data_IF_214435896572
#
_entry.id   IF_214435896572
#
_cell.length_a   1.000
_cell.length_b   1.000
_cell.length_c   1.000
_cell.angle_alpha   90.00
_cell.angle_beta   90.00
_cell.angle_gamma   90.00
#
_symmetry.space_group_name_H-M   'P 1'
#
loop_
_entity.id
_entity.type
_entity.pdbx_description
1 polymer ?
#
# COMPACT_ATOMS: atom_id res chain seq x y z
N UNK A 1 1.06 3.78 -1.48
CA UNK A 1 1.17 3.14 0.09
C UNK A 1 1.54 2.22 0.22
N UNK A 2 3.29 2.44 1.26
CA UNK A 2 3.89 1.45 0.84
C UNK A 2 3.78 0.18 1.92
N UNK A 3 3.64 -0.78 1.67
CA UNK A 3 3.38 -2.41 2.50
C UNK A 3 5.05 -2.40 2.30
N UNK A 4 5.06 -3.44 3.66
CA UNK A 4 6.50 -3.75 4.52
C UNK A 4 6.35 -5.33 3.38
N UNK A 5 7.43 -5.86 3.26
CA UNK A 5 6.87 -7.07 2.51
C UNK A 5 8.31 -7.86 3.14
N UNK A 6 8.05 -9.04 3.88
CA UNK A 6 8.93 -9.47 4.91
C UNK A 6 9.74 -10.62 3.76
N UNK A 7 10.74 -11.15 2.84
CA UNK A 7 11.32 -11.76 2.23
C UNK A 7 12.19 -12.70 2.51
N UNK A 8 11.59 -14.16 3.28
CA UNK A 8 12.64 -15.17 3.36
C UNK A 8 13.53 -15.81 2.36
N UNK A 9 14.90 -15.71 2.44
CA UNK A 9 15.60 -16.64 1.28
C UNK A 9 15.16 -17.34 0.65
N UNK A 10 15.10 -17.86 -0.48
CA UNK A 10 15.00 -19.04 -0.66
C UNK A 10 16.72 -19.95 -0.74
N UNK A 11 16.65 -21.52 -1.17
CA UNK A 11 18.14 -21.95 -1.61
C UNK A 11 17.78 -22.73 -2.90
N UNK A 12 18.95 -23.57 -3.26
CA UNK A 12 18.53 -24.38 -3.97
C UNK A 12 17.28 -25.51 -4.37
N UNK A 13 16.26 -25.78 -3.32
CA UNK A 13 14.92 -26.51 -3.54
C UNK A 13 14.06 -25.61 -3.01
N UNK A 14 14.07 -24.57 -2.64
CA UNK A 14 13.61 -23.60 -1.84
C UNK A 14 13.53 -22.03 -2.95
N UNK A 15 12.14 -21.75 -3.39
CA UNK A 15 11.69 -20.14 -3.76
C UNK A 15 12.00 -19.62 -2.95
N UNK A 16 12.36 -18.71 -3.21
CA UNK A 16 12.11 -17.44 -2.22
C UNK A 16 10.68 -16.66 -1.85
N UNK A 17 10.55 -16.74 -0.74
CA UNK A 17 8.64 -16.63 -0.03
C UNK A 17 8.75 -15.27 0.53
N UNK A 18 7.95 -14.56 -0.19
CA UNK A 18 7.05 -13.30 0.69
C UNK A 18 6.02 -13.48 1.32
N UNK A 19 6.12 -12.54 2.21
CA UNK A 19 4.70 -12.54 3.39
C UNK A 19 4.43 -10.21 3.33
N UNK A 20 3.55 -10.22 3.67
CA UNK A 20 2.58 -9.26 3.45
C UNK A 20 2.30 -8.88 5.03
N UNK A 21 3.25 -8.57 5.67
CA UNK A 21 2.41 -8.67 7.29
C UNK A 21 1.37 -7.59 7.70
N UNK A 22 0.85 -6.93 6.51
CA UNK A 22 -0.07 -5.82 6.57
C UNK A 22 -1.53 -5.83 6.12
N UNK A 23 -1.38 -7.18 5.44
CA UNK A 23 -2.39 -7.73 4.13
C UNK A 23 -2.46 -9.51 4.72
N UNK A 24 -2.97 -9.81 6.03
CA UNK A 24 -3.21 -11.05 6.41
C UNK A 24 -3.32 -12.35 5.61
N UNK A 25 -2.87 -13.06 4.97
CA UNK A 25 -2.81 -14.30 3.79
C UNK A 25 -2.20 -13.93 2.45
N UNK A 26 -1.96 -12.47 2.62
CA UNK A 26 -1.16 -12.35 1.40
C UNK A 26 0.37 -12.92 1.38
N UNK A 27 0.42 -13.90 0.54
CA UNK A 27 1.58 -14.93 0.39
C UNK A 27 1.94 -14.72 -1.34
N UNK A 28 3.69 -14.25 -1.56
CA UNK A 28 3.87 -15.06 -2.75
C UNK A 28 5.23 -15.67 -2.78
N UNK A 29 5.44 -15.87 -3.71
CA UNK A 29 7.03 -16.50 -4.01
C UNK A 29 7.67 -16.03 -5.59
N UNK A 30 9.00 -15.82 -5.17
CA UNK A 30 9.73 -16.10 -6.83
C UNK A 30 10.77 -16.63 -6.74
N UNK A 31 11.71 -16.73 -7.52
CA UNK A 31 12.53 -17.27 -8.23
C UNK A 31 13.85 -17.01 -7.90
N UNK A 32 13.88 -15.45 -7.86
CA UNK A 32 15.22 -14.73 -7.48
C UNK A 32 14.67 -13.45 -6.24
N UNK A 33 15.46 -12.58 -6.04
CA UNK A 33 14.76 -11.66 -5.38
C UNK A 33 14.12 -10.44 -6.12
N UNK A 34 14.16 -10.37 -7.02
CA UNK A 34 13.41 -9.40 -8.18
C UNK A 34 12.31 -9.82 -8.63
N UNK A 35 12.05 -11.50 -8.47
CA UNK A 35 11.13 -12.04 -9.16
C UNK A 35 10.26 -11.79 -8.10
N UNK A 36 10.30 -12.34 -6.66
CA UNK A 36 10.34 -12.39 -5.56
C UNK A 36 9.62 -10.75 -5.18
N UNK A 37 9.56 -9.42 -5.44
CA UNK A 37 9.51 -8.09 -5.52
C UNK A 37 8.41 -7.99 -6.15
N UNK A 38 8.65 -8.71 -7.51
CA UNK A 38 7.46 -8.52 -8.59
C UNK A 38 6.04 -9.29 -8.07
N UNK A 39 6.40 -10.76 -7.72
CA UNK A 39 5.30 -11.51 -7.36
C UNK A 39 4.40 -11.04 -6.10
N UNK A 40 5.61 -10.40 -5.10
CA UNK A 40 4.76 -9.51 -3.93
C UNK A 40 3.97 -8.27 -4.25
N UNK A 41 4.09 -7.77 -5.28
CA UNK A 41 3.58 -6.76 -5.73
C UNK A 41 2.33 -6.78 -6.36
N UNK A 42 2.63 -7.80 -7.37
CA UNK A 42 1.15 -8.56 -7.69
C UNK A 42 0.01 -9.18 -6.92
N UNK A 43 0.50 -9.98 -6.05
CA UNK A 43 -0.26 -10.68 -4.84
C UNK A 43 -0.97 -9.43 -3.69
N UNK A 44 -0.30 -8.40 -3.63
CA UNK A 44 -0.72 -6.92 -2.83
C UNK A 44 -1.64 -6.68 -3.90
N UNK A 45 -1.67 -6.13 -5.17
CA UNK A 45 -2.79 -5.66 -5.89
C UNK A 45 -3.95 -6.30 -6.28
N UNK A 46 -3.52 -7.90 -6.63
CA UNK A 46 -4.88 -9.00 -6.29
C UNK A 46 -5.56 -9.47 -5.27
N UNK A 47 -4.91 -9.47 -4.02
CA UNK A 47 -5.56 -8.94 -2.84
C UNK A 47 -6.52 -7.97 -2.57
N UNK A 48 -5.97 -6.88 -3.03
CA UNK A 48 -6.61 -5.62 -2.93
C UNK A 48 -7.84 -5.88 -3.73
N UNK A 49 -7.78 -5.81 -4.65
CA UNK A 49 -8.87 -6.26 -5.87
C UNK A 49 -10.44 -6.85 -4.86
N UNK A 50 -9.49 -8.30 -4.72
CA UNK A 50 -10.80 -8.82 -4.08
C UNK A 50 -11.58 -8.19 -3.01
N UNK A 51 -10.47 -7.88 -2.10
CA UNK A 51 -11.35 -6.90 -0.99
C UNK A 51 -12.62 -5.60 -1.42
N UNK A 52 -11.68 -5.00 -2.53
CA UNK A 52 -12.63 -4.15 -3.40
C UNK A 52 -13.98 -4.67 -3.50
N UNK A 53 -13.73 -5.87 -4.44
CA UNK A 53 -15.02 -6.41 -5.06
C UNK A 53 -15.83 -6.91 -3.91
N UNK A 54 -15.21 -6.98 -2.50
CA UNK A 54 -16.12 -7.75 -1.06
C UNK A 54 -16.78 -6.45 -0.37
N UNK A 55 -16.33 -5.02 -1.05
CA UNK A 55 -16.65 -3.91 -0.53
C UNK A 55 -16.09 -4.35 1.39
N UNK A 56 -15.07 -4.74 1.25
CA UNK A 56 -14.22 -4.71 2.64
C UNK A 56 -13.18 -3.80 2.59
N UNK A 57 -12.79 -3.63 3.84
CA UNK A 57 -11.94 -2.50 4.56
C UNK A 57 -10.20 -2.44 4.00
N UNK A 58 -10.03 -2.08 3.26
CA UNK A 58 -8.63 -1.87 2.81
C UNK A 58 -7.98 -1.72 3.90
N UNK A 59 -6.76 -2.82 4.01
CA UNK A 59 -5.97 -3.05 4.87
C UNK A 59 -4.90 -1.96 5.09
N UNK A 60 -4.43 -1.69 6.46
CA UNK A 60 -3.07 -0.01 6.37
C UNK A 60 -1.80 -0.52 6.17
N UNK A 61 -1.15 0.16 5.43
CA UNK A 61 0.43 -0.23 5.52
C UNK A 61 1.14 0.37 7.44
N UNK A 62 1.72 -0.34 7.74
CA UNK A 62 2.64 0.22 9.02
C UNK A 62 3.89 0.35 8.35
N UNK A 63 5.11 0.58 9.30
CA UNK A 63 5.95 0.94 8.83
C UNK A 63 6.70 -0.15 9.47
N UNK A 64 8.01 -0.02 8.36
CA UNK A 64 8.94 -1.92 8.61
C UNK A 64 8.97 -1.98 10.30
N UNK A 65 9.39 -1.11 10.91
CA UNK A 65 9.53 -1.38 12.50
C UNK A 65 8.71 -1.68 13.22
N UNK A 66 7.66 -1.60 12.64
CA UNK A 66 6.55 -2.41 13.39
C UNK A 66 6.68 -3.75 13.58
N UNK A 67 7.28 -4.45 12.57
CA UNK A 67 7.42 -5.67 12.31
C UNK A 67 8.35 -6.46 12.73
N UNK A 68 9.98 -5.74 12.59
CA UNK A 68 11.28 -6.44 12.33
C UNK A 68 11.47 -6.78 13.75
N UNK A 69 10.58 -6.62 14.96
CA UNK A 69 11.24 -7.22 15.78
C UNK A 69 9.87 -8.44 16.18
N UNK A 70 9.26 -9.29 15.63
CA UNK A 70 8.62 -10.01 15.48
C UNK A 70 9.46 -10.92 15.19
N UNK A 71 9.86 -12.53 15.94
CA UNK A 71 10.24 -13.52 15.78
C UNK A 71 10.31 -14.08 15.08
N UNK A 72 8.56 -14.40 14.02
CA UNK A 72 8.72 -14.70 13.09
C UNK A 72 8.95 -14.96 11.46
N UNK A 73 9.85 -13.58 11.81
CA UNK A 73 10.34 -12.52 10.74
C UNK A 73 12.04 -12.35 11.03
N UNK A 74 12.55 -13.49 11.73
CA UNK A 74 13.61 -13.54 11.87
C UNK A 74 15.00 -14.14 10.80
N UNK A 75 15.68 -12.96 10.62
CA UNK A 75 16.62 -13.44 8.93
C UNK A 75 15.76 -12.86 7.26
N UNK A 76 14.58 -12.31 7.69
CA UNK A 76 13.44 -12.12 6.74
C UNK A 76 14.57 -10.82 6.32
N UNK A 77 14.30 -10.46 4.48
CA UNK A 77 15.24 -9.00 3.79
C UNK A 77 13.68 -8.54 4.01
N UNK A 78 13.96 -7.20 4.07
CA UNK A 78 12.62 -6.06 4.19
C UNK A 78 12.55 -5.15 3.00
N UNK A 79 11.76 -5.56 2.47
CA UNK A 79 11.45 -4.42 0.89
C UNK A 79 9.99 -3.58 1.47
N UNK A 80 9.89 -2.61 1.10
CA UNK A 80 8.36 -1.62 0.56
C UNK A 80 8.37 -1.55 -1.02
N UNK A 81 7.02 -2.30 -0.93
CA UNK A 81 6.01 -1.90 -1.81
C UNK A 81 5.21 -0.92 -2.50
N UNK A 82 5.45 0.14 -2.75
CA UNK A 82 4.35 1.16 -3.16
C UNK A 82 3.19 0.90 -4.14
N UNK A 83 2.10 0.89 -3.52
CA UNK A 83 0.66 0.43 -3.91
C UNK A 83 -0.38 1.88 -4.11
N UNK A 84 -0.52 2.21 -5.30
CA UNK A 84 -2.13 2.76 -5.66
C UNK A 84 -3.24 2.22 -4.82
N UNK A 85 -3.49 2.38 -3.53
CA UNK A 85 -4.62 2.13 -3.06
C UNK A 85 -6.02 2.56 -3.79
N UNK A 86 -6.26 3.99 -4.48
CA UNK A 86 -7.46 4.68 -4.55
C UNK A 86 -7.82 4.03 -5.62
N UNK A 87 -7.38 2.60 -6.22
CA UNK A 87 -7.92 1.95 -7.18
C UNK A 87 -9.08 1.10 -6.85
N UNK A 88 -8.93 0.70 -5.48
CA UNK A 88 -9.77 -0.23 -4.57
C UNK A 88 -10.72 0.32 -3.78
N UNK A 89 -10.96 1.94 -4.07
CA UNK A 89 -11.98 2.58 -2.84
C UNK A 89 -13.16 2.77 -3.33
N UNK A 90 -13.42 2.12 -4.50
CA UNK A 90 -14.60 2.02 -5.25
C UNK A 90 -14.63 3.10 -6.80
N UNK A 91 -15.87 3.25 -7.01
CA UNK A 91 -16.15 4.25 -7.95
C UNK A 91 -16.30 5.86 -7.11
N UNK A 92 -15.79 6.61 -7.85
CA UNK A 92 -15.60 7.78 -7.65
C UNK A 92 -17.17 8.71 -7.20
N UNK A 93 -17.32 9.05 -6.07
CA UNK A 93 -18.54 10.01 -6.03
C UNK A 93 -17.86 11.64 -5.99
N UNK A 94 -18.78 12.01 -6.80
CA UNK A 94 -18.69 13.78 -6.95
C UNK A 94 -19.33 14.44 -5.86
N UNK A 95 -18.30 14.89 -4.97
CA UNK A 95 -19.05 15.92 -3.92
C UNK A 95 -18.79 17.40 -3.70
N UNK A 96 -19.75 18.19 -3.80
CA UNK A 96 -19.58 20.39 -3.75
C UNK A 96 -19.28 20.05 -2.21
N UNK A 97 -18.28 20.73 -1.90
CA UNK A 97 -17.64 21.60 -0.75
C UNK A 97 -16.96 22.67 -0.69
N UNK A 98 -16.86 23.37 0.15
CA UNK A 98 -16.20 24.71 0.49
C UNK A 98 -15.36 24.74 1.31
N UNK A 99 -14.19 25.41 0.96
CA UNK A 99 -12.85 25.38 1.28
C UNK A 99 -12.36 26.53 1.44
N UNK A 100 -11.38 27.37 2.37
CA UNK A 100 -10.85 28.24 2.58
C UNK A 100 -10.32 28.56 1.23
N UNK A 101 -10.13 29.56 0.96
CA UNK A 101 -9.20 30.05 -0.48
C UNK A 101 -7.85 30.17 -0.11
N UNK A 102 -6.76 30.48 0.87
CA UNK A 102 -5.95 30.21 1.50
C UNK A 102 -5.45 28.43 0.74
N UNK A 103 -6.34 27.43 2.08
CA UNK A 103 -6.22 26.38 1.51
C UNK A 103 -6.33 25.94 0.45
N UNK A 104 -7.21 26.02 -0.23
CA UNK A 104 -7.00 25.28 -1.73
C UNK A 104 -5.58 25.71 -2.45
N UNK A 105 -5.25 27.60 -2.80
CA UNK A 105 -4.08 27.44 -3.26
C UNK A 105 -2.63 26.75 -2.84
N UNK A 106 -2.78 26.10 -1.34
CA UNK A 106 -1.92 25.07 -1.15
C UNK A 106 -1.98 23.85 -1.32
N UNK A 107 -2.88 23.34 -1.11
CA UNK A 107 -3.32 21.96 -2.16
C UNK A 107 -2.79 21.79 -3.39
N UNK A 108 -3.22 23.33 -4.16
CA UNK A 108 -3.22 23.45 -5.82
C UNK A 108 -1.61 23.32 -5.88
N UNK A 109 -0.89 23.96 -5.35
CA UNK A 109 0.57 24.48 -5.06
C UNK A 109 1.31 22.94 -4.60
N UNK A 110 1.02 22.27 -3.68
CA UNK A 110 1.47 20.60 -3.36
C UNK A 110 1.23 19.94 -4.47
N UNK A 111 0.12 20.00 -5.06
CA UNK A 111 -0.25 18.97 -6.09
C UNK A 111 0.86 19.16 -7.55
N UNK A 112 0.93 20.22 -7.77
CA UNK A 112 2.10 20.63 -8.86
C UNK A 112 3.12 20.19 -8.45
N UNK A 113 3.82 20.33 -7.63
CA UNK A 113 5.32 19.15 -7.46
C UNK A 113 5.15 18.11 -6.64
N UNK A 114 4.25 17.46 -6.37
CA UNK A 114 3.87 16.18 -6.17
C UNK A 114 2.93 14.91 -7.34
N UNK A 115 3.65 14.64 -8.36
CA UNK A 115 2.58 13.72 -9.41
C UNK A 115 2.06 12.55 -9.04
N UNK A 116 2.56 12.26 -7.54
CA UNK A 116 1.43 10.85 -7.04
C UNK A 116 0.29 11.04 -6.84
N UNK A 117 -0.07 12.62 -6.32
CA UNK A 117 -1.28 12.99 -5.91
C UNK A 117 -2.36 12.95 -6.93
N UNK A 118 -1.88 13.04 -8.33
CA UNK A 118 -2.59 13.43 -9.81
C UNK A 118 -3.82 14.38 -9.56
N UNK A 119 -4.20 14.87 -8.04
CA UNK A 119 -5.30 15.75 -8.87
C UNK A 119 -5.60 16.28 -7.27
N UNK A 120 -6.65 17.54 -6.80
CA UNK A 120 -6.98 17.89 -5.68
C UNK A 120 -7.66 16.88 -5.05
N UNK A 121 -8.90 15.97 -5.77
CA UNK A 121 -9.56 15.18 -5.27
C UNK A 121 -8.66 14.02 -4.58
N UNK A 122 -7.67 13.72 -5.12
CA UNK A 122 -6.50 12.13 -5.29
C UNK A 122 -5.65 12.80 -4.07
N UNK A 123 -5.62 13.67 -3.92
CA UNK A 123 -4.74 15.02 -2.58
C UNK A 123 -5.58 14.77 -1.17
N UNK A 124 -7.13 15.05 -1.16
CA UNK A 124 -8.15 15.00 -0.43
C UNK A 124 -8.41 13.35 0.02
N UNK A 125 -8.61 12.67 -0.97
CA UNK A 125 -8.68 11.30 -0.64
C UNK A 125 -7.59 10.48 0.38
N UNK A 126 -6.38 11.22 -0.43
CA UNK A 126 -5.76 10.42 0.14
C UNK A 126 -5.12 11.09 2.02
N UNK A 127 -5.70 12.17 1.72
CA UNK A 127 -5.16 12.69 3.73
C UNK A 127 -6.64 12.26 4.10
N UNK A 128 -7.78 12.23 3.79
CA UNK A 128 -9.03 11.85 4.75
C UNK A 128 -8.42 10.44 4.97
N UNK A 129 -8.22 9.51 4.16
CA UNK A 129 -8.10 7.93 4.25
C UNK A 129 -6.66 7.87 5.52
N UNK A 130 -5.39 8.93 5.54
CA UNK A 130 -4.74 8.83 6.55
C UNK A 130 -5.15 9.48 7.80
N UNK A 131 -6.58 10.11 8.01
CA UNK A 131 -6.90 10.43 9.10
C UNK A 131 -8.14 9.19 9.72
N UNK A 132 -8.82 8.82 8.30
CA UNK A 132 -9.54 7.02 9.17
C UNK A 132 -9.12 6.27 9.40
N UNK A 133 -7.68 6.44 8.83
CA UNK A 133 -6.65 4.72 9.15
C UNK A 133 -6.13 4.86 11.00
N UNK A 134 -6.21 6.26 10.93
CA UNK A 134 -5.79 6.09 12.75
C UNK A 134 -6.89 6.52 13.73
N UNK A 135 -7.96 6.22 13.06
CA UNK A 135 -9.10 6.34 14.39
C UNK A 135 -9.34 5.00 14.66
#
# INVERSE_FOLDING_TARGET
>A
MLYPIAIRPGDEQHAWGVDVPDIPGCFSAGEDLDDAMAMAREAIEGHLEMLAEDCSRIPVATPVSAHVSNPEYEGCIWALVDIDITRYLGKAEKLNITLPGNLLNRIDEYVKHHPEQKSRSGFLASAALKVLQQA
#
